data_IF_356941847310
#
_entry.id   IF_356941847310
#
_cell.length_a   1.000
_cell.length_b   1.000
_cell.length_c   1.000
_cell.angle_alpha   90.00
_cell.angle_beta   90.00
_cell.angle_gamma   90.00
#
_symmetry.space_group_name_H-M   'P 1'
#
loop_
_entity.id
_entity.type
_entity.pdbx_description
1 polymer ?
#
# COMPACT_ATOMS: atom_id res chain seq x y z
N UNK A 1 -2.70 -47.26 27.05
CA UNK A 1 -2.10 -45.81 26.62
C UNK A 1 -3.18 -44.92 27.87
N UNK A 2 -2.54 -44.73 28.65
CA UNK A 2 -3.24 -43.88 29.83
C UNK A 2 -3.46 -42.40 29.15
N UNK A 3 -4.92 -42.22 28.39
CA UNK A 3 -5.18 -40.63 27.97
C UNK A 3 -4.84 -39.59 29.20
N UNK A 4 -3.91 -38.65 28.52
CA UNK A 4 -3.62 -37.24 29.82
C UNK A 4 -5.01 -36.42 29.93
N UNK A 5 -4.65 -36.08 31.24
CA UNK A 5 -6.10 -35.03 32.27
C UNK A 5 -5.83 -33.92 31.32
N UNK A 6 -7.31 -33.42 31.58
CA UNK A 6 -6.72 -31.84 30.66
C UNK A 6 -5.77 -30.68 31.76
N UNK A 7 -5.65 -30.92 33.11
CA UNK A 7 -4.29 -30.38 33.37
C UNK A 7 -2.95 -30.89 32.84
N UNK A 8 -2.88 -31.76 32.54
CA UNK A 8 -1.51 -32.98 32.45
C UNK A 8 -1.04 -32.30 30.60
N UNK A 9 -2.80 -32.24 30.09
CA UNK A 9 -2.54 -31.79 29.04
C UNK A 9 -2.16 -29.98 29.08
N UNK A 10 -2.49 -29.11 29.74
CA UNK A 10 -2.55 -27.82 29.78
C UNK A 10 -0.63 -27.37 29.91
N UNK A 11 -0.35 -28.38 30.50
CA UNK A 11 1.19 -28.26 31.61
C UNK A 11 2.18 -28.67 29.98
N UNK A 12 1.35 -29.80 29.46
CA UNK A 12 2.32 -30.09 28.16
C UNK A 12 2.58 -29.23 26.97
N UNK A 13 1.28 -28.24 27.09
CA UNK A 13 1.06 -27.43 26.19
C UNK A 13 1.92 -26.31 26.57
N UNK A 14 2.07 -25.94 28.08
CA UNK A 14 2.57 -24.72 28.22
C UNK A 14 4.47 -24.78 28.21
N UNK A 15 5.05 -25.86 28.96
CA UNK A 15 6.16 -26.60 28.81
C UNK A 15 6.78 -26.24 27.15
N UNK A 16 6.50 -27.09 26.31
CA UNK A 16 6.50 -26.87 25.19
C UNK A 16 6.53 -25.69 24.30
N UNK A 17 5.42 -24.72 24.47
CA UNK A 17 5.13 -23.72 24.22
C UNK A 17 6.85 -22.60 24.42
N UNK A 18 6.48 -22.52 25.97
CA UNK A 18 7.87 -21.74 26.41
C UNK A 18 9.25 -22.06 26.52
N UNK A 19 9.52 -23.33 25.94
CA UNK A 19 10.88 -24.51 25.61
C UNK A 19 11.69 -23.02 24.98
N UNK A 20 12.89 -22.62 24.98
CA UNK A 20 13.50 -21.54 24.24
C UNK A 20 14.10 -22.15 22.40
N UNK A 21 14.21 -23.53 23.08
CA UNK A 21 15.07 -24.69 22.11
C UNK A 21 13.74 -24.97 21.06
N UNK A 22 12.58 -24.93 21.65
CA UNK A 22 11.39 -25.64 20.90
C UNK A 22 9.89 -24.95 20.61
N UNK A 23 9.89 -23.90 21.79
CA UNK A 23 8.35 -23.35 21.46
C UNK A 23 9.08 -21.81 20.45
N UNK A 24 7.38 -21.38 20.94
CA UNK A 24 7.36 -19.96 20.78
C UNK A 24 6.94 -20.04 19.35
N UNK A 25 6.24 -20.79 18.37
CA UNK A 25 5.89 -21.17 17.43
C UNK A 25 4.62 -20.85 17.16
N UNK A 26 4.09 -20.98 15.92
CA UNK A 26 3.03 -21.07 15.22
C UNK A 26 1.92 -22.58 15.89
N UNK A 27 0.54 -22.42 16.02
CA UNK A 27 0.04 -23.82 15.98
C UNK A 27 0.06 -24.79 15.33
N UNK A 28 0.51 -24.67 13.67
CA UNK A 28 1.26 -25.41 13.75
C UNK A 28 2.25 -26.57 13.98
N UNK A 29 3.34 -25.23 14.28
CA UNK A 29 4.77 -26.05 14.90
C UNK A 29 4.40 -26.60 16.24
N UNK A 30 3.54 -25.76 17.17
CA UNK A 30 3.28 -27.05 18.68
C UNK A 30 2.32 -27.94 18.71
N UNK A 31 1.17 -27.82 16.99
CA UNK A 31 0.64 -28.92 17.23
C UNK A 31 0.93 -30.64 16.60
N UNK A 32 2.39 -30.06 16.12
CA UNK A 32 3.13 -31.30 15.20
C UNK A 32 4.11 -31.98 16.12
N UNK A 33 4.37 -31.11 17.29
CA UNK A 33 4.95 -31.78 18.53
C UNK A 33 4.23 -32.72 19.10
N UNK A 34 2.82 -31.91 19.32
CA UNK A 34 2.05 -32.51 20.80
C UNK A 34 1.03 -33.49 20.42
N UNK A 35 0.97 -33.41 19.02
CA UNK A 35 -0.31 -34.67 18.13
C UNK A 35 0.24 -35.82 18.67
N UNK A 36 1.22 -35.98 18.97
CA UNK A 36 1.19 -38.15 19.16
C UNK A 36 0.65 -37.85 21.09
N UNK A 37 1.27 -37.41 21.84
CA UNK A 37 0.56 -37.53 23.36
C UNK A 37 -0.87 -37.09 23.35
N UNK A 38 -1.97 -37.06 21.97
CA UNK A 38 -3.09 -36.96 21.93
C UNK A 38 -3.71 -35.45 22.22
N UNK A 39 -2.69 -34.70 21.85
CA UNK A 39 -3.36 -33.08 22.27
C UNK A 39 -3.87 -32.88 20.92
N UNK A 40 -5.19 -32.37 20.81
CA UNK A 40 -5.81 -31.74 19.39
C UNK A 40 -5.07 -30.36 18.61
N UNK A 41 -5.61 -30.02 17.41
CA UNK A 41 -5.22 -28.86 16.93
C UNK A 41 -6.23 -27.88 18.05
N UNK A 42 -7.15 -28.12 18.21
CA UNK A 42 -8.44 -26.76 18.92
C UNK A 42 -7.90 -26.71 20.30
N UNK A 43 -6.91 -27.73 20.96
CA UNK A 43 -6.35 -27.80 22.11
C UNK A 43 -5.38 -26.38 22.42
N UNK A 44 -4.54 -26.57 20.86
CA UNK A 44 -3.38 -25.82 20.55
C UNK A 44 -3.52 -24.58 20.37
N UNK A 45 -4.82 -24.16 19.72
CA UNK A 45 -5.09 -23.17 18.91
C UNK A 45 -6.09 -22.78 20.62
N UNK A 46 -6.77 -22.50 21.22
CA UNK A 46 -7.63 -22.35 22.61
C UNK A 46 -6.43 -22.00 23.34
N UNK A 47 -5.34 -22.89 23.78
CA UNK A 47 -4.17 -22.44 24.38
C UNK A 47 -3.36 -20.83 24.19
N UNK A 48 -2.90 -20.95 22.70
CA UNK A 48 -2.13 -19.90 22.26
C UNK A 48 -3.35 -18.68 22.57
N UNK A 49 -4.47 -18.83 22.02
CA UNK A 49 -4.94 -17.51 22.51
C UNK A 49 -5.01 -17.03 23.39
N UNK A 50 -4.96 -17.81 24.36
CA UNK A 50 -4.54 -17.18 25.65
C UNK A 50 -3.24 -16.88 26.41
N UNK A 51 -2.05 -17.34 25.62
CA UNK A 51 -1.14 -16.56 26.05
C UNK A 51 -0.90 -14.76 25.52
N UNK A 52 0.03 -14.43 26.31
CA UNK A 52 -0.06 -13.20 25.93
C UNK A 52 0.97 -12.97 25.24
N UNK A 53 2.34 -13.31 24.96
CA UNK A 53 3.86 -13.12 24.47
C UNK A 53 2.73 -13.89 22.84
N UNK A 54 1.96 -14.55 22.61
CA UNK A 54 1.33 -14.87 21.12
C UNK A 54 0.53 -14.04 20.74
N UNK A 55 -0.28 -13.43 21.69
CA UNK A 55 -1.17 -12.23 21.77
C UNK A 55 -0.12 -10.69 21.11
N UNK A 56 0.42 -10.35 21.97
CA UNK A 56 1.71 -9.17 21.35
C UNK A 56 2.50 -9.30 20.22
N UNK A 57 2.42 -10.90 19.41
CA UNK A 57 3.33 -11.02 18.02
C UNK A 57 2.46 -11.79 17.32
N UNK A 58 0.84 -11.48 17.63
CA UNK A 58 0.14 -11.78 16.39
C UNK A 58 0.12 -10.92 15.26
N UNK A 59 0.28 -11.66 13.86
CA UNK A 59 0.23 -10.68 12.58
C UNK A 59 -1.39 -9.93 12.65
N UNK A 60 -1.43 -8.79 12.20
CA UNK A 60 -2.33 -8.04 11.99
C UNK A 60 -2.90 -8.93 10.40
N UNK A 61 -3.98 -9.26 10.39
CA UNK A 61 -4.31 -10.16 9.44
C UNK A 61 -6.02 -9.30 8.94
N UNK A 62 -5.87 -8.21 7.76
CA UNK A 62 -6.85 -7.15 7.39
C UNK A 62 -7.18 -8.34 6.65
N UNK A 63 -8.08 -8.86 6.51
CA UNK A 63 -9.02 -9.51 6.02
C UNK A 63 -9.25 -9.27 4.23
N UNK A 64 -9.36 -7.90 4.40
CA UNK A 64 -9.56 -7.41 2.80
C UNK A 64 -8.99 -5.82 3.13
N UNK A 65 -8.49 -5.01 2.29
CA UNK A 65 -8.46 -3.86 2.26
C UNK A 65 -9.69 -3.11 1.76
N UNK A 66 -10.39 -1.84 2.05
CA UNK A 66 -10.96 -1.13 1.33
C UNK A 66 -10.93 -0.60 0.22
N UNK A 67 -11.24 -0.63 -1.23
CA UNK A 67 -11.00 -0.35 -2.45
C UNK A 67 -10.36 1.23 -2.00
N UNK A 68 -9.30 1.41 -3.00
CA UNK A 68 -9.48 2.89 -3.18
C UNK A 68 -10.31 3.47 -5.05
N UNK A 69 -11.01 4.13 -4.05
CA UNK A 69 -12.02 4.81 -5.42
C UNK A 69 -12.57 6.30 -5.06
N UNK A 70 -12.39 6.79 -5.92
CA UNK A 70 -13.17 8.40 -5.75
C UNK A 70 -14.82 8.43 -6.53
N UNK A 71 -15.58 8.96 -6.11
CA UNK A 71 -17.19 9.36 -6.29
C UNK A 71 -17.35 10.23 -7.58
N UNK A 72 -15.91 10.87 -7.62
CA UNK A 72 -16.16 11.73 -9.05
C UNK A 72 -14.86 11.42 -9.83
N UNK A 73 -14.79 12.41 -10.73
CA UNK A 73 -13.08 12.16 -12.44
C UNK A 73 -12.77 13.23 -11.51
N UNK A 74 -11.05 13.17 -11.79
CA UNK A 74 -10.16 14.03 -11.10
C UNK A 74 -9.34 13.87 -9.80
N UNK A 75 -9.55 12.61 -9.59
CA UNK A 75 -9.00 12.54 -8.51
C UNK A 75 -7.51 12.05 -8.39
N UNK A 76 -6.42 12.25 -8.00
CA UNK A 76 -5.15 11.92 -9.00
C UNK A 76 -4.35 11.25 -7.27
N UNK A 77 -3.47 10.23 -7.02
CA UNK A 77 -2.42 10.49 -6.44
C UNK A 77 -1.00 10.54 -6.69
N UNK A 78 -0.04 11.01 -6.64
CA UNK A 78 1.23 11.53 -6.86
C UNK A 78 2.42 10.71 -5.96
N UNK A 79 3.54 10.67 -6.47
CA UNK A 79 4.74 10.59 -5.82
C UNK A 79 5.85 10.75 -6.77
N UNK A 80 7.09 10.31 -5.92
CA UNK A 80 8.55 10.94 -6.65
C UNK A 80 9.86 9.30 -6.97
N UNK A 81 9.59 9.07 -8.15
CA UNK A 81 10.38 7.79 -8.18
C UNK A 81 11.91 8.03 -8.56
N UNK A 82 13.09 8.21 -8.18
CA UNK A 82 14.25 8.23 -7.76
C UNK A 82 15.30 7.62 -8.43
N UNK A 83 15.90 7.57 -8.87
CA UNK A 83 17.12 7.15 -10.13
C UNK A 83 18.51 8.12 -9.89
N UNK A 84 18.94 8.55 -8.80
CA UNK A 84 20.09 9.11 -8.60
C UNK A 84 21.43 8.41 -9.27
N UNK A 85 21.56 7.07 -9.23
CA UNK A 85 22.70 6.43 -9.71
C UNK A 85 23.01 6.72 -11.21
N UNK A 86 21.76 6.99 -12.07
CA UNK A 86 21.33 7.24 -13.33
C UNK A 86 21.50 8.32 -14.00
N UNK A 87 21.95 9.69 -13.16
CA UNK A 87 21.62 11.37 -14.03
C UNK A 87 22.22 11.34 -14.71
N UNK A 88 23.62 11.06 -14.71
CA UNK A 88 24.87 11.39 -15.59
C UNK A 88 24.02 10.53 -17.48
N UNK A 89 23.67 9.52 -17.56
CA UNK A 89 23.80 9.21 -18.17
C UNK A 89 22.05 9.54 -19.02
N UNK A 90 21.64 9.77 -18.27
CA UNK A 90 19.93 10.80 -18.82
C UNK A 90 19.47 12.19 -18.78
N UNK A 91 20.79 13.01 -19.01
CA UNK A 91 21.29 14.57 -19.68
C UNK A 91 20.89 15.26 -17.70
N UNK A 92 21.17 14.47 -16.66
CA UNK A 92 20.92 15.24 -15.11
C UNK A 92 19.45 14.96 -14.82
N UNK A 93 18.67 14.01 -15.78
CA UNK A 93 17.52 14.02 -14.92
C UNK A 93 17.80 12.65 -13.92
N UNK A 94 17.07 12.68 -12.67
CA UNK A 94 17.25 11.52 -11.67
C UNK A 94 16.34 11.60 -11.15
N UNK A 95 15.09 12.13 -11.37
CA UNK A 95 13.52 11.73 -10.76
C UNK A 95 12.68 12.20 -11.27
N UNK A 96 11.47 11.05 -11.26
CA UNK A 96 10.42 10.91 -11.98
C UNK A 96 9.04 11.88 -10.69
N UNK A 97 8.33 12.40 -11.06
CA UNK A 97 7.30 12.95 -10.70
C UNK A 97 5.86 11.78 -11.34
N UNK A 98 5.76 10.94 -10.34
CA UNK A 98 4.78 9.88 -10.80
C UNK A 98 3.26 10.32 -9.94
N UNK A 99 2.37 10.06 -11.45
CA UNK A 99 0.88 10.33 -10.71
C UNK A 99 0.02 9.41 -11.60
N UNK A 100 -1.29 8.83 -10.82
CA UNK A 100 -2.11 8.09 -11.40
C UNK A 100 -3.50 8.55 -10.87
N UNK A 101 -4.43 8.90 -11.83
CA UNK A 101 -6.02 9.01 -11.73
C UNK A 101 -6.22 7.47 -10.92
N UNK A 102 -7.40 7.75 -9.70
CA UNK A 102 -7.70 6.85 -9.38
C UNK A 102 -8.79 5.83 -10.02
N UNK A 103 -9.92 6.61 -10.72
CA UNK A 103 -10.92 5.93 -11.23
C UNK A 103 -10.21 5.27 -12.66
N UNK A 104 -9.42 5.50 -13.76
CA UNK A 104 -9.21 5.16 -15.24
C UNK A 104 -8.03 4.64 -15.13
N UNK A 105 -7.23 4.90 -13.29
CA UNK A 105 -5.63 3.99 -13.28
C UNK A 105 -4.79 4.71 -14.66
N UNK A 106 -5.24 5.93 -15.55
CA UNK A 106 -4.31 6.42 -16.75
C UNK A 106 -3.15 6.96 -15.50
N UNK A 107 -2.03 7.00 -15.84
CA UNK A 107 -0.63 7.10 -15.60
C UNK A 107 0.25 8.21 -16.26
N UNK A 108 1.29 9.24 -15.27
CA UNK A 108 1.53 10.09 -15.68
C UNK A 108 3.12 10.04 -15.36
N UNK A 109 4.31 10.35 -16.31
CA UNK A 109 5.52 10.37 -15.45
C UNK A 109 6.20 11.45 -16.40
N UNK A 110 6.28 12.54 -15.21
CA UNK A 110 6.97 13.67 -16.14
C UNK A 110 8.47 13.86 -15.37
N UNK A 111 9.97 14.17 -16.33
CA UNK A 111 11.10 13.41 -15.61
C UNK A 111 11.41 14.91 -15.22
N UNK A 112 12.32 15.04 -13.97
CA UNK A 112 13.14 15.73 -13.31
C UNK A 112 14.50 16.11 -13.16
N UNK A 113 14.78 17.50 -12.82
CA UNK A 113 16.01 17.23 -12.50
C UNK A 113 16.62 17.47 -10.97
N UNK A 114 16.24 16.55 -9.65
CA UNK A 114 16.64 16.59 -8.58
C UNK A 114 15.26 16.34 -7.97
N UNK A 115 14.55 16.69 -6.47
CA UNK A 115 13.76 17.29 -5.62
C UNK A 115 13.79 18.22 -5.14
N UNK A 116 14.03 19.64 -5.89
CA UNK A 116 13.89 20.98 -5.69
C UNK A 116 12.34 21.65 -5.60
N UNK A 117 11.83 22.44 -4.93
CA UNK A 117 10.99 23.10 -4.73
C UNK A 117 10.24 23.85 -6.37
N UNK A 118 11.40 24.10 -6.95
CA UNK A 118 11.32 24.65 -8.49
C UNK A 118 11.03 23.95 -9.37
N UNK A 119 11.90 22.53 -9.27
CA UNK A 119 11.87 21.52 -10.14
C UNK A 119 10.28 20.74 -10.05
N UNK A 120 10.11 20.60 -8.57
CA UNK A 120 8.44 20.06 -8.83
C UNK A 120 7.43 20.75 -9.10
N UNK A 121 7.68 22.24 -8.94
CA UNK A 121 6.38 23.55 -9.71
C UNK A 121 6.63 23.05 -11.11
N UNK A 122 7.97 22.73 -11.62
CA UNK A 122 7.83 22.92 -13.27
C UNK A 122 7.05 21.43 -13.63
N UNK A 123 6.91 20.03 -13.25
CA UNK A 123 7.03 18.88 -13.24
C UNK A 123 5.51 19.38 -13.31
N UNK A 124 4.85 19.54 -11.82
CA UNK A 124 3.84 19.76 -11.78
C UNK A 124 2.81 20.36 -12.98
N UNK A 125 3.13 21.95 -13.29
CA UNK A 125 2.80 22.79 -14.09
C UNK A 125 2.43 21.62 -15.61
N UNK A 126 3.37 20.87 -16.43
CA UNK A 126 3.58 20.06 -17.23
C UNK A 126 2.21 18.97 -16.72
N UNK A 127 1.97 18.38 -15.68
CA UNK A 127 1.48 17.37 -15.49
C UNK A 127 -0.09 18.00 -15.66
N UNK A 128 -0.25 19.53 -14.76
CA UNK A 128 -1.98 19.72 -15.10
C UNK A 128 -2.28 19.92 -16.81
N UNK A 129 -1.44 20.68 -17.31
CA UNK A 129 -1.82 20.56 -18.76
C UNK A 129 -1.99 19.79 -19.49
N UNK A 130 -1.07 18.57 -18.93
CA UNK A 130 -1.36 16.96 -19.78
C UNK A 130 -2.63 16.65 -19.23
N UNK A 131 -3.64 16.79 -18.23
CA UNK A 131 -4.67 16.40 -17.26
C UNK A 131 -5.41 17.23 -17.65
N UNK A 132 -5.38 18.56 -18.24
CA UNK A 132 -6.41 19.48 -18.23
C UNK A 132 -6.68 18.76 -20.00
N UNK A 133 -5.77 19.33 -21.11
CA UNK A 133 -5.79 18.53 -21.86
C UNK A 133 -6.55 17.17 -22.54
N UNK A 134 -6.33 16.34 -21.43
CA UNK A 134 -7.31 15.50 -22.06
C UNK A 134 -8.21 15.18 -21.32
N UNK A 135 -9.32 16.48 -20.54
CA UNK A 135 -10.33 16.79 -20.23
C UNK A 135 -10.58 15.92 -18.46
N UNK A 136 -9.53 15.33 -18.26
CA UNK A 136 -9.53 14.95 -16.61
C UNK A 136 -8.88 15.78 -15.69
N UNK A 137 -9.04 17.14 -15.56
CA UNK A 137 -8.15 18.40 -14.89
C UNK A 137 -8.27 17.75 -13.39
N UNK A 138 -6.91 17.96 -12.35
CA UNK A 138 -6.71 17.37 -11.00
C UNK A 138 -7.34 18.68 -10.23
N UNK A 139 -8.56 17.77 -9.32
CA UNK A 139 -9.41 18.19 -8.11
C UNK A 139 -8.79 17.80 -7.16
N UNK A 140 -8.45 16.78 -6.87
CA UNK A 140 -8.43 16.04 -5.70
C UNK A 140 -7.07 15.61 -5.87
N UNK A 141 -5.61 16.00 -5.46
CA UNK A 141 -4.70 15.63 -4.75
C UNK A 141 -4.09 14.12 -3.76
N UNK A 142 -4.20 13.38 -3.80
CA UNK A 142 -3.47 12.54 -2.54
C UNK A 142 -1.36 12.29 -2.98
N UNK A 143 -1.08 12.72 -1.75
CA UNK A 143 0.20 12.89 -1.28
C UNK A 143 0.66 11.89 -0.43
N UNK A 144 1.93 11.45 -0.24
CA UNK A 144 2.57 10.96 0.99
C UNK A 144 3.23 12.37 1.58
N UNK A 145 3.64 12.69 3.33
CA UNK A 145 4.30 13.96 3.62
C UNK A 145 5.09 13.94 3.51
N UNK A 146 5.91 14.03 2.10
CA UNK A 146 7.01 14.15 1.66
C UNK A 146 7.63 15.68 1.34
N UNK A 147 8.72 16.62 2.01
CA UNK A 147 8.70 17.71 2.02
C UNK A 147 8.52 18.43 0.80
N UNK A 148 8.96 17.86 -0.20
CA UNK A 148 8.41 18.58 -1.67
C UNK A 148 7.00 18.86 -1.45
N UNK A 149 6.29 17.83 -1.08
CA UNK A 149 4.79 18.39 -1.38
C UNK A 149 4.28 19.71 -0.21
N UNK A 150 5.17 19.74 0.82
CA UNK A 150 4.85 20.58 2.20
C UNK A 150 5.49 22.35 2.14
N UNK A 151 5.65 22.07 0.58
CA UNK A 151 6.16 23.89 0.77
C UNK A 151 4.71 24.95 0.19
N UNK A 152 5.24 25.67 1.15
CA UNK A 152 4.66 26.95 0.81
C UNK A 152 3.75 27.32 -0.75
N UNK A 153 4.99 27.78 -1.37
CA UNK A 153 5.01 27.51 -3.34
C UNK A 153 4.16 26.42 -3.71
N UNK A 154 4.24 25.42 -3.33
CA UNK A 154 3.01 24.11 -3.65
C UNK A 154 1.85 24.57 -3.31
N UNK A 155 1.63 24.94 -2.02
CA UNK A 155 0.59 25.01 -1.51
C UNK A 155 -0.37 26.32 -2.14
N UNK A 156 0.15 27.25 -2.29
CA UNK A 156 0.08 28.24 -3.05
C UNK A 156 -0.04 27.81 -4.07
N UNK A 157 0.02 27.28 -5.50
CA UNK A 157 -0.55 26.57 -6.61
C UNK A 157 -1.45 25.85 -6.69
N UNK A 158 -1.69 24.44 -5.52
CA UNK A 158 -2.64 23.98 -5.52
C UNK A 158 -4.09 24.73 -4.39
N UNK A 159 -4.02 25.97 -4.36
CA UNK A 159 -5.02 27.11 -3.90
C UNK A 159 -5.61 27.78 -4.70
N UNK A 160 -4.57 27.85 -5.83
CA UNK A 160 -4.98 28.95 -7.23
C UNK A 160 -5.50 28.24 -8.04
N UNK A 161 -5.10 26.65 -8.11
CA UNK A 161 -6.31 25.66 -8.96
C UNK A 161 -7.02 25.07 -8.56
N UNK A 162 -7.64 25.54 -7.24
CA UNK A 162 -8.94 24.87 -6.55
C UNK A 162 -8.54 23.32 -6.34
N UNK A 163 -7.24 22.92 -6.12
CA UNK A 163 -7.35 21.52 -5.70
C UNK A 163 -7.06 21.18 -4.29
N UNK A 164 -8.43 20.52 -3.99
CA UNK A 164 -7.69 19.79 -2.20
C UNK A 164 -6.76 19.14 -2.31
N UNK A 165 -6.28 18.99 -1.09
CA UNK A 165 -4.70 18.39 -1.21
C UNK A 165 -5.45 17.29 -0.04
N UNK A 166 -4.45 16.03 0.19
CA UNK A 166 -5.06 15.39 1.08
C UNK A 166 -3.57 14.53 1.32
N UNK A 167 -2.72 14.61 2.49
CA UNK A 167 -1.86 13.55 3.02
C UNK A 167 -2.17 12.67 3.95
N UNK A 168 -1.56 11.43 3.18
CA UNK A 168 -1.40 10.19 3.86
C UNK A 168 -0.76 10.32 4.99
N UNK A 169 -1.14 10.35 6.68
CA UNK A 169 -0.56 10.09 7.55
C UNK A 169 0.62 8.81 7.65
N UNK A 170 1.61 9.08 8.41
CA UNK A 170 2.95 8.02 9.01
C UNK A 170 1.87 7.01 9.22
N UNK A 171 1.97 5.70 8.53
CA UNK A 171 1.09 4.54 9.21
C UNK A 171 0.11 4.09 8.09
N UNK A 172 -0.56 4.89 7.59
CA UNK A 172 -1.61 5.02 6.77
C UNK A 172 -0.87 4.56 5.21
N UNK A 173 0.08 3.57 4.98
CA UNK A 173 0.26 3.07 3.90
C UNK A 173 -0.74 2.40 2.81
N UNK A 174 -2.26 2.20 2.89
CA UNK A 174 -3.14 1.99 2.50
C UNK A 174 -3.53 2.75 1.76
N UNK A 175 -3.81 4.67 1.75
CA UNK A 175 -4.30 5.19 0.76
C UNK A 175 -3.59 5.34 -0.10
N UNK A 176 -2.13 5.14 -0.80
CA UNK A 176 -1.01 5.44 -1.34
C UNK A 176 -1.09 4.61 -2.39
N UNK A 177 -1.92 3.42 -1.60
CA UNK A 177 -1.71 2.07 -2.51
C UNK A 177 -1.61 1.64 -3.98
N UNK A 178 -2.16 2.91 -4.45
CA UNK A 178 -2.63 2.99 -6.14
C UNK A 178 -1.37 3.55 -6.83
N UNK A 179 -0.65 4.30 -6.45
CA UNK A 179 0.79 4.95 -6.84
C UNK A 179 1.69 4.23 -6.56
N UNK A 180 1.63 3.67 -5.10
CA UNK A 180 2.75 3.09 -5.12
C UNK A 180 2.56 1.24 -5.97
N UNK A 181 1.64 1.26 -6.36
CA UNK A 181 1.95 -0.73 -7.60
C UNK A 181 2.00 0.33 -9.09
N UNK A 182 1.64 1.54 -9.00
CA UNK A 182 2.12 2.34 -10.36
C UNK A 182 3.72 2.48 -10.74
N UNK A 183 4.28 3.14 -9.42
CA UNK A 183 5.34 2.94 -9.41
C UNK A 183 5.99 1.91 -9.21
N UNK A 184 5.57 0.63 -8.93
CA UNK A 184 6.13 -0.82 -9.12
C UNK A 184 6.34 -1.28 -10.69
N UNK A 185 5.19 -1.07 -11.08
CA UNK A 185 5.00 -1.57 -12.46
C UNK A 185 5.93 -0.70 -13.37
N UNK A 186 6.24 0.74 -13.46
CA UNK A 186 6.75 1.28 -14.00
C UNK A 186 8.19 1.22 -13.65
N UNK A 187 9.50 0.86 -12.69
CA UNK A 187 10.08 0.40 -12.45
C UNK A 187 10.52 -0.91 -13.26
N UNK A 188 9.79 -2.05 -13.05
CA UNK A 188 9.66 -3.01 -13.80
C UNK A 188 9.67 -3.00 -15.71
N UNK A 189 8.49 -2.09 -15.91
CA UNK A 189 8.78 -2.12 -17.31
C UNK A 189 10.46 -1.37 -17.40
N UNK A 190 10.95 -0.19 -17.13
CA UNK A 190 12.04 -0.04 -17.17
C UNK A 190 13.24 -0.62 -16.75
N UNK A 191 12.98 -1.35 -15.95
CA UNK A 191 14.05 -2.95 -15.63
C UNK A 191 14.44 -3.66 -17.01
N UNK A 192 13.32 -4.00 -17.38
CA UNK A 192 13.34 -5.00 -18.58
C UNK A 192 13.33 -4.00 -19.66
N UNK A 193 13.21 -2.69 -19.78
CA UNK A 193 13.80 -2.03 -21.01
C UNK A 193 15.71 -2.14 -20.84
N UNK A 194 16.05 -1.74 -19.73
CA UNK A 194 17.68 -1.89 -19.37
C UNK A 194 18.10 -2.74 -19.81
N UNK A 195 17.24 -4.47 -19.42
CA UNK A 195 18.17 -5.36 -20.05
C UNK A 195 18.11 -5.69 -21.53
N UNK A 196 16.87 -5.03 -21.86
CA UNK A 196 16.53 -5.77 -23.24
C UNK A 196 17.10 -5.31 -24.53
N UNK A 197 17.62 -3.66 -24.22
CA UNK A 197 18.28 -2.75 -24.85
C UNK A 197 19.18 -2.57 -24.55
N UNK A 198 20.00 -3.04 -23.52
CA UNK A 198 21.63 -2.88 -22.94
C UNK A 198 21.63 -1.65 -22.17
N UNK A 199 20.99 -0.42 -22.06
CA UNK A 199 21.07 0.85 -22.13
C UNK A 199 21.56 1.46 -21.23
N UNK A 200 21.68 0.29 -19.99
CA UNK A 200 23.09 0.48 -18.73
C UNK A 200 21.71 1.98 -17.60
N UNK A 201 20.63 1.51 -17.58
CA UNK A 201 20.04 2.32 -17.15
C UNK A 201 19.56 4.18 -17.57
N UNK A 202 19.56 3.88 -18.77
CA UNK A 202 19.30 5.03 -19.94
C UNK A 202 18.10 5.22 -20.29
N UNK A 203 16.93 6.04 -19.46
CA UNK A 203 15.82 5.69 -18.95
C UNK A 203 14.43 6.90 -20.00
N UNK A 204 15.32 8.26 -20.15
CA UNK A 204 14.45 9.28 -20.24
C UNK A 204 14.05 9.58 -21.50
N UNK A 205 14.61 8.71 -22.99
CA UNK A 205 14.12 8.71 -23.54
C UNK A 205 13.17 7.84 -23.93
N UNK A 206 13.41 6.54 -23.45
CA UNK A 206 11.90 5.67 -23.64
C UNK A 206 11.13 5.64 -22.72
N UNK A 207 10.80 6.83 -21.48
CA UNK A 207 9.73 7.41 -20.79
C UNK A 207 8.55 7.37 -21.51
N UNK A 208 8.28 8.14 -22.01
CA UNK A 208 7.05 8.01 -23.01
C UNK A 208 6.40 6.93 -23.51
N UNK A 209 7.24 5.86 -24.24
CA UNK A 209 6.94 4.84 -24.70
C UNK A 209 6.29 3.88 -23.64
N UNK A 210 7.37 3.49 -22.54
CA UNK A 210 6.70 2.89 -21.16
C UNK A 210 5.52 3.43 -21.13
N UNK A 211 5.42 4.67 -20.38
CA UNK A 211 3.92 5.24 -19.93
C UNK A 211 2.81 4.91 -20.94
N UNK A 212 3.11 4.98 -22.62
CA UNK A 212 2.27 5.40 -23.12
C UNK A 212 1.70 3.46 -23.47
N UNK A 213 2.62 2.65 -23.47
CA UNK A 213 2.50 0.70 -22.86
C UNK A 213 1.41 0.76 -21.89
N UNK A 214 2.30 1.51 -20.73
CA UNK A 214 1.17 1.57 -19.69
C UNK A 214 -0.14 1.34 -19.64
N UNK A 215 -0.63 2.95 -20.14
CA UNK A 215 -1.98 3.34 -20.49
C UNK A 215 -2.80 2.47 -21.36
N UNK A 216 -1.92 1.31 -22.29
CA UNK A 216 -2.59 0.94 -23.50
C UNK A 216 -2.83 -0.48 -23.26
N UNK A 217 -2.48 -0.86 -21.81
CA UNK A 217 -2.44 -1.98 -21.99
C UNK A 217 -3.78 -2.38 -20.35
N UNK A 218 -4.40 -3.76 -20.98
CA UNK A 218 -5.76 -4.23 -20.14
C UNK A 218 -5.51 -4.22 -18.74
N UNK A 219 -5.79 -3.33 -17.64
CA UNK A 219 -5.70 -3.40 -16.48
C UNK A 219 -7.20 -4.03 -15.83
N UNK A 220 -6.75 -5.15 -15.02
CA UNK A 220 -7.82 -6.22 -14.75
C UNK A 220 -8.56 -5.21 -13.73
N UNK A 221 -7.61 -4.43 -13.03
CA UNK A 221 -8.96 -3.89 -11.71
C UNK A 221 -9.95 -3.08 -12.57
N UNK A 222 -10.04 -2.49 -13.71
CA UNK A 222 -10.56 -1.41 -14.17
C UNK A 222 -11.51 -2.49 -15.57
N UNK A 223 -11.07 -3.09 -15.60
CA UNK A 223 -11.22 -4.58 -16.75
C UNK A 223 -11.38 -3.68 -18.75
N UNK A 224 -11.07 -2.74 -18.71
CA UNK A 224 -10.22 -2.36 -19.57
C UNK A 224 -8.65 -1.38 -19.33
N UNK A 225 -8.27 -0.87 -20.64
CA UNK A 225 -7.23 -0.14 -20.49
C UNK A 225 -7.61 1.28 -19.78
N UNK A 226 -6.57 1.85 -19.10
CA UNK A 226 -6.62 3.43 -19.06
C UNK A 226 -7.23 4.44 -19.94
N UNK A 227 -6.87 4.36 -21.03
CA UNK A 227 -7.07 5.10 -22.08
C UNK A 227 -8.90 4.51 -22.92
N UNK A 228 -9.06 3.60 -22.64
CA UNK A 228 -10.42 3.23 -22.84
C UNK A 228 -11.61 3.96 -21.48
N UNK A 229 -10.28 4.06 -20.48
CA UNK A 229 -11.52 3.96 -18.98
C UNK A 229 -11.48 5.76 -19.09
N UNK A 230 -10.38 6.53 -19.61
CA UNK A 230 -10.19 7.86 -19.70
C UNK A 230 -11.63 8.64 -20.61
N UNK A 231 -11.16 8.25 -22.07
CA UNK A 231 -12.08 8.38 -22.89
C UNK A 231 -13.95 8.47 -22.50
N UNK A 232 -14.18 7.49 -21.96
CA UNK A 232 -15.64 7.14 -21.83
C UNK A 232 -16.13 7.41 -20.06
N UNK A 233 -17.01 7.76 -20.41
CA UNK A 233 -17.42 8.42 -19.06
C UNK A 233 -18.65 7.60 -18.53
N UNK A 234 -18.95 6.75 -19.21
CA UNK A 234 -19.94 5.52 -18.89
C UNK A 234 -18.63 4.15 -18.23
N UNK A 235 -17.85 3.90 -18.77
CA UNK A 235 -16.88 3.11 -18.11
C UNK A 235 -16.64 3.71 -16.88
N UNK A 236 -15.76 5.23 -17.01
CA UNK A 236 -15.84 5.20 -15.39
C UNK A 236 -17.28 5.19 -14.31
N UNK A 237 -17.90 5.50 -14.78
CA UNK A 237 -18.98 5.16 -14.06
C UNK A 237 -19.27 3.77 -13.68
N UNK A 238 -19.55 2.88 -14.19
CA UNK A 238 -19.39 1.47 -13.87
C UNK A 238 -18.03 0.91 -13.20
N UNK A 239 -16.80 1.39 -13.58
CA UNK A 239 -15.28 1.30 -12.47
C UNK A 239 -16.06 1.87 -10.95
N UNK A 240 -16.50 3.17 -10.63
CA UNK A 240 -17.26 3.72 -9.96
C UNK A 240 -18.19 2.42 -8.83
N UNK A 241 -18.74 2.42 -9.70
CA UNK A 241 -20.56 1.46 -8.77
C UNK A 241 -19.52 0.41 -8.44
N UNK A 242 -18.79 -0.51 -9.36
CA UNK A 242 -18.10 -1.68 -8.98
C UNK A 242 -17.13 -1.22 -7.68
N UNK A 243 -16.42 -0.84 -7.40
CA UNK A 243 -16.05 -0.03 -6.44
C UNK A 243 -16.89 -0.01 -5.09
N UNK A 244 -17.33 0.98 -5.46
CA UNK A 244 -18.37 1.40 -4.19
C UNK A 244 -19.23 0.22 -3.84
N UNK A 245 -19.66 -1.01 -4.66
CA UNK A 245 -20.54 -2.21 -3.87
C UNK A 245 -19.60 -3.03 -3.78
N UNK A 246 -18.26 -3.07 -3.71
CA UNK A 246 -17.26 -4.08 -3.32
C UNK A 246 -16.98 -3.04 -1.86
N UNK A 247 -17.01 -2.05 -1.71
CA UNK A 247 -17.10 -1.72 0.06
C UNK A 247 -18.03 -1.54 0.73
N UNK A 248 -19.65 -1.77 0.34
CA UNK A 248 -20.21 -1.91 0.85
C UNK A 248 -20.56 -3.81 1.32
N UNK A 249 -19.96 -4.38 0.71
CA UNK A 249 -19.81 -5.77 1.31
C UNK A 249 -18.80 -5.94 2.10
N UNK A 250 -17.74 -4.90 2.49
CA UNK A 250 -16.87 -5.13 3.76
C UNK A 250 -17.32 -4.18 5.11
N UNK A 251 -18.14 -3.45 4.58
CA UNK A 251 -19.11 -3.22 6.38
C UNK A 251 -19.77 -3.83 7.23
N UNK A 252 -19.55 -4.72 7.26
CA UNK A 252 -19.79 -5.82 8.29
C UNK A 252 -18.64 -6.01 9.56
N UNK A 253 -17.65 -5.14 9.66
CA UNK A 253 -16.64 -5.38 10.23
C UNK A 253 -17.46 -5.53 11.80
N UNK A 254 -17.06 -6.51 12.79
CA UNK A 254 -17.40 -6.69 14.19
C UNK A 254 -17.17 -5.42 15.27
N UNK A 255 -17.98 -4.35 15.30
CA UNK A 255 -17.86 -3.07 15.97
C UNK A 255 -17.88 -3.72 17.54
N UNK A 256 -16.58 -2.43 18.07
CA UNK A 256 -16.47 -2.74 19.42
C UNK A 256 -17.18 -2.85 20.06
N UNK A 257 -18.14 -3.35 21.02
CA UNK A 257 -19.13 -2.91 21.75
C UNK A 257 -18.38 -2.46 23.21
N UNK A 258 -18.97 -2.02 24.16
CA UNK A 258 -18.41 -1.63 25.32
C UNK A 258 -18.41 -2.92 25.93
N UNK A 259 -17.31 -3.11 27.13
CA UNK A 259 -17.14 -4.29 27.71
C UNK A 259 -16.15 -5.13 27.12
N UNK A 260 -15.97 -4.92 26.04
CA UNK A 260 -14.44 -5.46 24.89
C UNK A 260 -13.52 -5.04 24.98
N UNK A 261 -12.89 -6.57 25.48
CA UNK A 261 -11.47 -6.33 25.85
C UNK A 261 -10.39 -6.43 24.82
N UNK A 262 -9.63 -5.38 24.61
CA UNK A 262 -9.21 -4.78 23.33
C UNK A 262 -6.94 -4.34 23.73
N UNK A 263 -6.24 -4.92 23.09
CA UNK A 263 -5.38 -4.28 22.59
C UNK A 263 -4.96 -3.54 21.50
N UNK A 264 -4.48 -2.36 21.45
CA UNK A 264 -3.78 -0.92 20.72
C UNK A 264 -2.93 -1.73 20.06
N UNK A 265 -2.77 -1.24 18.70
CA UNK A 265 -1.62 -1.88 17.99
C UNK A 265 -0.95 -0.28 18.04
N UNK A 266 0.95 -1.08 18.31
CA UNK A 266 1.71 -0.11 18.72
C UNK A 266 2.29 0.84 17.28
N UNK A 267 2.30 1.92 17.94
CA UNK A 267 3.32 2.57 17.05
C UNK A 267 4.52 2.45 16.67
N UNK A 268 5.24 1.99 15.74
CA UNK A 268 6.68 1.01 16.07
C UNK A 268 7.47 2.70 15.34
N UNK A 269 8.67 2.64 16.03
CA UNK A 269 9.68 3.81 15.50
C UNK A 269 10.29 3.54 13.97
N UNK A 270 10.59 4.14 13.49
CA UNK A 270 11.53 3.72 12.24
C UNK A 270 12.59 3.27 12.59
N UNK A 271 12.37 2.24 12.09
CA UNK A 271 14.01 1.08 12.42
C UNK A 271 13.73 -0.20 13.55
N UNK A 272 12.41 0.08 13.90
CA UNK A 272 11.72 -1.32 14.90
C UNK A 272 11.54 -2.26 14.07
N UNK A 273 12.07 -3.19 13.14
CA UNK A 273 12.14 -4.03 12.28
C UNK A 273 11.16 -5.38 13.61
N UNK A 274 11.76 -5.54 14.86
CA UNK A 274 11.50 -6.72 15.35
C UNK A 274 10.59 -6.40 17.15
N UNK A 275 9.60 -6.90 17.42
CA UNK A 275 8.97 -6.60 18.50
C UNK A 275 7.48 -6.66 18.66
N UNK A 276 7.09 -6.69 19.73
CA UNK A 276 5.59 -7.05 19.88
C UNK A 276 4.91 -6.21 19.17
N UNK A 277 3.75 -6.38 17.96
CA UNK A 277 3.04 -4.58 17.51
C UNK A 277 1.74 -4.93 18.59
N UNK A 278 1.52 -5.51 19.00
CA UNK A 278 0.20 -5.05 19.96
C UNK A 278 0.44 -4.35 21.72
N UNK A 279 -0.14 -3.43 22.23
CA UNK A 279 0.02 -3.45 23.57
C UNK A 279 0.28 -4.53 24.56
N UNK A 280 1.24 -4.54 25.63
CA UNK A 280 0.94 -5.09 26.53
C UNK A 280 -0.06 -5.55 27.21
N UNK A 281 -0.33 -3.99 27.33
CA UNK A 281 -1.75 -3.69 28.69
C UNK A 281 -2.84 -3.95 27.51
N UNK A 282 -3.72 -4.67 28.18
CA UNK A 282 -5.57 -5.05 27.74
C UNK A 282 -6.06 -3.66 28.35
N UNK A 283 -7.03 -3.53 27.35
CA UNK A 283 -7.78 -1.93 27.46
C UNK A 283 -9.75 -2.59 27.53
N UNK A 284 -10.40 -1.95 28.00
CA UNK A 284 -11.91 -2.26 28.03
C UNK A 284 -12.79 -1.11 28.02
#
# INVERSE_FOLDING_TARGET
DMKLTEAQKLEKLREAYYDPKMGLGSVDKLYRKLRSMGITRKEVETFLKKQQVHQEHLQQRIPSYYPIYSVADGSYQADLMFYPKFKTINNGYDTILSCIEITTRKGYCIPMKGKRTEAVLDAWDILRKETDKAGMPIRVLTTDLGSEWMSDAFDDVLVEDEIIHFTAQEGDHHKMGMIERFNRTMKALLSKYFVAYNTKGKWIDALPDIVYNYNHTFHRGIQCTPVEAEQSAQIRKEIREAASFKTSLLDYRKSLHVGDKVRVLRNRVLFEKEGPKWSRQVYE
#
